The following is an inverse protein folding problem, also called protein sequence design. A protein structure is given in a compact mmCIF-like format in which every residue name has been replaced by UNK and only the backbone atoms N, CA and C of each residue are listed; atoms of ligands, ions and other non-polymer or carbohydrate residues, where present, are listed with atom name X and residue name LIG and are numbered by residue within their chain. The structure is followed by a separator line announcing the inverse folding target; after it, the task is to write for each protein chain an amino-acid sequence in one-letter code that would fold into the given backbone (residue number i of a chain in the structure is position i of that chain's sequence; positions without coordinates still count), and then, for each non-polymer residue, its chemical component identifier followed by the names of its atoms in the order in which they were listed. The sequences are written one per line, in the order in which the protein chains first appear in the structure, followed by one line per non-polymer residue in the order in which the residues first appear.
data_IF_827001687892
#
_entry.id   IF_827001687892
#
_cell.length_a   1.000
_cell.length_b   1.000
_cell.length_c   1.000
_cell.angle_alpha   90.00
_cell.angle_beta   90.00
_cell.angle_gamma   90.00
#
_symmetry.space_group_name_H-M   'P 1'
#
loop_
_entity.id
_entity.type
_entity.pdbx_description
1 polymer ?
#
# COMPACT_ATOMS: atom_id res chain seq x y z
N UNK A 1 16.52 16.60 -4.70
CA UNK A 1 16.08 17.35 -5.46
C UNK A 1 15.43 17.17 -6.34
N UNK A 2 16.31 16.44 -7.65
CA UNK A 2 16.66 16.76 -9.24
C UNK A 2 15.80 15.34 -9.27
N UNK A 3 15.38 14.68 -8.84
CA UNK A 3 13.73 12.83 -9.32
C UNK A 3 12.58 13.93 -8.51
N UNK A 4 12.40 14.76 -7.57
CA UNK A 4 10.90 15.13 -7.48
C UNK A 4 10.84 16.51 -8.86
N UNK A 5 12.20 17.47 -8.97
CA UNK A 5 11.77 18.06 -10.39
C UNK A 5 11.19 17.57 -11.18
N UNK A 6 11.84 16.30 -11.81
CA UNK A 6 11.33 16.08 -12.95
C UNK A 6 10.18 15.28 -12.86
N UNK A 7 9.67 14.94 -11.82
CA UNK A 7 8.45 13.98 -11.14
C UNK A 7 7.02 15.08 -11.48
N UNK A 8 7.63 16.38 -10.48
CA UNK A 8 6.42 17.25 -10.72
C UNK A 8 6.62 18.43 -11.58
N UNK A 9 7.64 18.66 -12.70
CA UNK A 9 8.31 19.41 -13.27
C UNK A 9 8.07 20.98 -13.08
N UNK A 10 7.29 21.34 -12.03
CA UNK A 10 7.01 22.91 -11.86
C UNK A 10 7.01 22.62 -9.82
N UNK A 11 7.24 23.49 -9.28
CA UNK A 11 6.92 22.99 -7.85
C UNK A 11 5.25 23.46 -7.51
N UNK A 12 4.50 22.44 -6.59
CA UNK A 12 3.15 22.39 -6.42
C UNK A 12 2.96 24.05 -5.85
N UNK A 13 1.43 24.72 -6.37
CA UNK A 13 1.06 25.37 -5.82
C UNK A 13 -0.11 25.16 -4.76
N UNK A 14 -0.52 26.13 -4.05
CA UNK A 14 -1.54 25.86 -3.31
C UNK A 14 -2.45 24.52 -3.55
N UNK A 15 -2.63 24.44 -4.75
CA UNK A 15 -3.90 22.99 -5.49
C UNK A 15 -2.51 22.20 -6.50
N UNK A 16 -2.57 21.24 -6.18
CA UNK A 16 -1.85 20.33 -7.46
C UNK A 16 -2.57 19.93 -8.36
N UNK A 17 -2.13 19.91 -9.39
CA UNK A 17 -2.68 19.91 -10.62
C UNK A 17 -3.02 18.32 -11.12
N UNK A 18 -4.11 17.26 -11.61
CA UNK A 18 -4.28 16.28 -11.75
C UNK A 18 -2.80 15.37 -11.92
N UNK A 19 -2.11 15.87 -12.69
CA UNK A 19 -0.78 14.94 -13.43
C UNK A 19 -0.23 14.91 -12.45
N UNK A 20 0.35 16.30 -11.48
CA UNK A 20 1.08 15.47 -10.53
C UNK A 20 1.23 14.81 -9.42
N UNK A 21 -0.57 15.38 -9.06
CA UNK A 21 -0.87 13.86 -8.18
C UNK A 21 -0.76 12.64 -8.57
N UNK A 22 -1.31 12.37 -10.13
CA UNK A 22 -0.83 11.38 -10.81
C UNK A 22 0.93 10.84 -10.77
N UNK A 23 1.36 11.62 -10.92
CA UNK A 23 2.90 11.52 -10.91
C UNK A 23 3.19 11.20 -9.65
N UNK A 24 2.94 11.57 -8.29
CA UNK A 24 3.03 11.31 -7.48
C UNK A 24 3.06 9.38 -6.97
N UNK A 25 1.56 9.43 -7.46
CA UNK A 25 0.80 8.01 -6.87
C UNK A 25 1.21 7.27 -8.41
N UNK A 26 1.15 6.86 -9.11
CA UNK A 26 1.80 6.43 -10.41
C UNK A 26 3.35 6.02 -9.48
N UNK A 27 4.37 6.35 -9.05
CA UNK A 27 5.25 6.41 -8.60
C UNK A 27 4.87 5.10 -7.30
N UNK A 28 4.12 5.29 -6.24
CA UNK A 28 4.15 4.47 -5.05
C UNK A 28 3.00 3.23 -5.42
N UNK A 29 1.45 3.39 -6.16
CA UNK A 29 0.46 2.46 -5.76
C UNK A 29 0.18 2.49 -7.56
N UNK A 30 0.72 2.95 -8.85
CA UNK A 30 0.59 2.57 -10.09
C UNK A 30 -0.66 2.16 -10.46
N UNK A 31 -2.09 3.25 -10.20
CA UNK A 31 -3.07 3.11 -10.66
C UNK A 31 -3.29 2.83 -11.99
N UNK A 32 -4.49 1.73 -12.69
CA UNK A 32 -4.63 1.58 -13.78
C UNK A 32 -5.05 2.41 -14.59
N UNK A 33 -4.59 3.76 -15.08
CA UNK A 33 -5.08 4.65 -16.17
C UNK A 33 -5.46 4.42 -17.97
N UNK A 34 -6.09 3.25 -17.73
CA UNK A 34 -6.32 2.72 -19.16
C UNK A 34 -6.95 3.37 -19.88
N UNK A 35 -8.24 4.14 -19.57
CA UNK A 35 -8.96 5.28 -20.12
C UNK A 35 -8.83 7.15 -19.80
N UNK A 36 -7.35 7.16 -19.29
CA UNK A 36 -6.90 8.58 -19.09
C UNK A 36 -6.46 9.09 -20.03
N UNK A 37 -6.31 8.88 -21.34
CA UNK A 37 -5.21 9.16 -22.57
C UNK A 37 -4.73 10.41 -22.42
N UNK A 38 -5.55 11.56 -21.75
CA UNK A 38 -4.97 12.71 -22.29
C UNK A 38 -3.92 13.17 -20.83
N UNK A 39 -4.39 12.28 -19.90
CA UNK A 39 -3.57 12.33 -18.64
C UNK A 39 -2.21 11.32 -18.59
N UNK A 40 -2.75 10.52 -19.58
CA UNK A 40 -1.25 9.66 -19.80
C UNK A 40 0.06 10.55 -20.62
N UNK A 41 -0.80 10.86 -21.52
CA UNK A 41 0.04 11.50 -22.85
C UNK A 41 0.64 13.07 -21.45
N UNK A 42 -0.07 13.94 -21.14
CA UNK A 42 0.83 14.78 -20.22
C UNK A 42 1.86 13.96 -19.27
N UNK A 43 1.43 12.91 -18.36
CA UNK A 43 2.72 12.27 -17.64
C UNK A 43 3.40 11.68 -18.43
N UNK A 44 3.43 11.42 -19.56
CA UNK A 44 4.63 10.94 -20.55
C UNK A 44 5.28 11.87 -21.11
N UNK A 45 4.28 13.08 -21.43
CA UNK A 45 5.51 14.49 -21.89
C UNK A 45 6.14 15.08 -20.77
N UNK A 46 5.86 15.09 -19.36
CA UNK A 46 5.94 16.04 -18.43
C UNK A 46 6.52 15.70 -16.76
N UNK A 47 5.96 14.13 -16.62
CA UNK A 47 6.06 13.78 -15.28
C UNK A 47 6.77 12.50 -15.65
N UNK A 48 7.82 12.25 -16.16
CA UNK A 48 8.76 11.09 -16.53
C UNK A 48 8.26 9.71 -16.17
N UNK A 49 6.70 9.66 -16.94
CA UNK A 49 6.12 8.27 -16.79
C UNK A 49 6.69 7.86 -18.18
N UNK A 50 6.98 6.61 -18.24
CA UNK A 50 7.44 5.88 -19.31
C UNK A 50 6.19 5.20 -20.30
N UNK A 51 6.23 5.70 -21.44
CA UNK A 51 5.49 4.87 -22.48
C UNK A 51 5.73 3.53 -22.43
N UNK A 52 4.65 3.11 -22.58
CA UNK A 52 4.36 1.40 -22.31
C UNK A 52 3.93 0.66 -23.86
N UNK A 53 2.35 1.72 -24.07
CA UNK A 53 1.69 1.11 -25.48
C UNK A 53 1.21 2.09 -25.88
N UNK A 54 1.45 2.33 -27.13
CA UNK A 54 0.71 3.14 -28.19
C UNK A 54 -0.28 2.15 -28.73
N UNK A 55 -1.60 2.58 -29.03
CA UNK A 55 -2.37 1.56 -29.56
C UNK A 55 -2.62 1.97 -31.63
N UNK A 56 -2.54 0.77 -32.16
CA UNK A 56 -1.76 1.05 -33.29
C UNK A 56 -2.44 2.10 -34.40
N UNK A 57 -4.13 2.14 -33.74
CA UNK A 57 -4.41 3.85 -34.11
C UNK A 57 -4.02 5.30 -33.83
N UNK A 58 -2.85 4.89 -32.91
CA UNK A 58 -2.32 6.19 -32.28
C UNK A 58 -2.88 7.35 -31.24
N UNK A 59 -3.80 6.90 -31.08
CA UNK A 59 -5.22 7.40 -30.18
C UNK A 59 -4.92 7.08 -28.85
N UNK A 60 -4.53 5.93 -28.19
CA UNK A 60 -4.24 5.30 -27.05
C UNK A 60 -3.08 5.29 -26.68
N UNK A 61 -2.95 5.89 -25.35
CA UNK A 61 -1.23 5.73 -25.25
C UNK A 61 -1.45 5.65 -23.58
N UNK A 62 -0.59 3.93 -23.39
CA UNK A 62 -0.55 3.36 -22.01
C UNK A 62 1.08 3.71 -21.36
N UNK A 63 0.93 4.76 -20.52
CA UNK A 63 1.61 5.21 -19.70
C UNK A 63 1.93 4.72 -17.89
N UNK A 64 3.16 4.01 -17.73
CA UNK A 64 3.73 3.58 -16.34
C UNK A 64 4.75 4.35 -15.79
N UNK A 65 4.71 4.14 -14.56
CA UNK A 65 6.67 4.87 -13.40
C UNK A 65 6.83 3.23 -13.81
N UNK A 66 8.31 2.66 -14.23
CA UNK A 66 8.52 1.37 -14.17
C UNK A 66 9.37 1.71 -12.72
N UNK A 67 8.98 0.39 -12.06
CA UNK A 67 9.56 0.55 -10.78
C UNK A 67 11.38 0.76 -10.41
N UNK A 68 11.08 1.87 -10.01
CA UNK A 68 12.25 3.22 -10.04
C UNK A 68 12.42 3.47 -9.07
N UNK A 69 13.23 3.01 -7.79
CA UNK A 69 13.04 3.46 -6.57
C UNK A 69 13.48 4.74 -6.16
N UNK A 70 14.11 5.36 -6.86
CA UNK A 70 14.49 6.85 -6.59
C UNK A 70 12.83 7.97 -6.80
N UNK A 71 12.32 7.99 -7.77
CA UNK A 71 11.02 8.60 -8.50
C UNK A 71 9.71 8.03 -6.94
N UNK A 72 10.05 6.96 -6.64
CA UNK A 72 8.91 6.36 -5.16
C UNK A 72 9.73 7.26 -3.88
N UNK A 73 11.15 7.18 -3.56
CA UNK A 73 11.85 7.76 -2.52
C UNK A 73 11.16 9.27 -2.73
N UNK A 74 11.12 9.91 -3.55
CA UNK A 74 11.17 11.50 -4.22
C UNK A 74 9.43 11.43 -3.71
N UNK A 75 8.81 10.86 -4.10
CA UNK A 75 7.19 10.55 -3.74
C UNK A 75 7.15 10.93 -2.24
N UNK A 76 7.29 9.89 -1.90
CA UNK A 76 7.50 9.93 -0.25
C UNK A 76 8.22 11.11 0.47
N UNK A 77 8.80 11.85 0.08
CA UNK A 77 9.51 12.76 0.63
C UNK A 77 8.82 13.44 0.15
N UNK A 78 8.08 14.17 -0.61
CA UNK A 78 7.43 15.20 -0.98
C UNK A 78 5.86 15.15 0.22
N UNK A 79 5.38 13.56 -0.02
CA UNK A 79 4.08 13.11 0.76
C UNK A 79 4.15 13.34 2.92
N UNK A 80 5.95 13.35 2.91
CA UNK A 80 6.14 13.47 4.50
C UNK A 80 5.68 14.65 4.45
N UNK A 81 6.16 16.12 3.97
CA UNK A 81 6.20 17.47 4.35
C UNK A 81 5.07 17.77 5.21
N UNK A 82 4.05 17.53 4.57
CA UNK A 82 2.37 18.11 4.91
C UNK A 82 1.65 16.97 4.49
N UNK A 83 0.73 16.31 5.70
CA UNK A 83 -0.82 15.98 5.30
C UNK A 83 -1.70 16.25 4.60
N UNK A 84 -1.82 17.90 4.43
CA UNK A 84 -2.70 18.04 3.08
C UNK A 84 -2.16 17.75 1.75
N UNK A 85 -0.93 17.11 1.44
CA UNK A 85 -0.22 16.19 0.34
C UNK A 85 -0.93 15.01 0.28
N UNK A 86 -1.03 14.15 1.35
CA UNK A 86 -1.62 12.89 1.25
C UNK A 86 -3.47 13.24 0.66
N UNK A 87 -4.05 14.03 1.69
CA UNK A 87 -5.50 14.00 1.59
C UNK A 87 -5.46 14.69 -0.23
N UNK A 88 -4.99 15.72 -0.68
CA UNK A 88 -4.92 16.30 -1.94
C UNK A 88 -4.66 14.84 -3.15
N UNK A 89 -4.15 14.41 -2.90
CA UNK A 89 -3.76 12.81 -3.50
C UNK A 89 -4.49 11.68 -2.93
N UNK A 90 -5.01 12.07 -2.05
CA UNK A 90 -6.43 11.22 -2.22
C UNK A 90 -7.49 11.45 -3.17
N UNK A 91 -7.74 12.91 -2.33
CA UNK A 91 -9.06 13.24 -3.27
C UNK A 91 -9.02 13.21 -4.77
N UNK A 92 -7.77 13.45 -5.17
CA UNK A 92 -7.55 13.33 -6.60
C UNK A 92 -7.54 12.01 -7.66
N UNK A 93 -7.24 10.85 -6.28
CA UNK A 93 -7.60 9.80 -6.55
C UNK A 93 -9.11 9.32 -6.92
N UNK A 94 -9.75 9.70 -5.98
CA UNK A 94 -11.12 9.25 -5.45
C UNK A 94 -11.91 10.42 -6.99
N UNK A 95 -11.50 11.42 -7.31
CA UNK A 95 -12.22 12.20 -8.06
C UNK A 95 -11.97 11.07 -9.86
N UNK A 96 -10.79 10.73 -10.30
CA UNK A 96 -10.08 9.86 -11.09
C UNK A 96 -11.06 8.90 -11.09
N UNK A 97 -11.50 8.08 -10.25
CA UNK A 97 -12.60 7.04 -10.45
C UNK A 97 -13.80 7.12 -10.39
N UNK A 98 -14.48 8.78 -9.55
CA UNK A 98 -15.50 9.35 -9.52
C UNK A 98 -15.77 9.25 -11.89
N UNK A 99 -14.67 9.93 -12.19
CA UNK A 99 -14.54 10.29 -13.68
C UNK A 99 -14.53 8.85 -14.91
N UNK A 100 -14.02 7.85 -14.07
CA UNK A 100 -13.93 6.38 -14.94
C UNK A 100 -12.51 6.39 -15.38
N UNK A 101 -11.42 7.52 -14.84
CA UNK A 101 -9.97 7.81 -15.10
C UNK A 101 -8.87 6.64 -15.05
N UNK A 102 -9.89 6.01 -13.49
CA UNK A 102 -8.78 4.85 -13.29
C UNK A 102 -9.61 3.46 -13.80
N UNK A 103 -9.14 2.32 -14.19
CA UNK A 103 -10.17 0.97 -14.32
C UNK A 103 -10.63 0.07 -13.06
N UNK A 104 -11.33 0.03 -12.60
CA UNK A 104 -11.46 0.18 -10.96
C UNK A 104 -10.41 -1.33 -10.87
N UNK A 105 -9.81 -1.44 -10.26
CA UNK A 105 -9.46 -2.71 -9.15
C UNK A 105 -10.09 -2.00 -7.97
N UNK A 106 -10.76 -3.10 -7.38
CA UNK A 106 -11.59 -2.41 -6.16
C UNK A 106 -10.88 -1.29 -5.49
N UNK A 107 -12.34 -0.30 -5.34
CA UNK A 107 -11.72 1.02 -4.56
C UNK A 107 -10.70 1.24 -2.66
N UNK A 108 -11.50 -0.15 -3.04
CA UNK A 108 -11.13 -0.50 -1.24
C UNK A 108 -9.80 -1.62 -1.34
N UNK A 109 -9.37 -1.94 -2.03
CA UNK A 109 -7.80 -2.57 -2.37
C UNK A 109 -7.01 -1.24 -2.75
N UNK A 110 -7.70 -0.38 -3.48
CA UNK A 110 -6.69 1.36 -3.36
C UNK A 110 -6.50 1.73 -2.03
N UNK A 111 -7.89 1.91 -1.54
CA UNK A 111 -7.30 2.72 -0.41
C UNK A 111 -6.71 1.55 0.90
N UNK A 112 -6.69 0.27 1.08
CA UNK A 112 -5.60 0.15 1.79
C UNK A 112 -4.07 -0.37 0.98
N UNK A 113 -3.76 0.10 0.27
CA UNK A 113 -2.53 0.54 -0.75
C UNK A 113 -2.39 1.96 -0.20
N UNK A 114 -2.97 2.86 -0.39
CA UNK A 114 -2.90 4.13 0.85
C UNK A 114 -2.42 4.05 1.85
N UNK A 115 -3.09 3.35 2.94
CA UNK A 115 -3.03 3.02 3.92
C UNK A 115 -1.47 2.63 4.27
N UNK A 116 -1.03 1.25 3.95
CA UNK A 116 -0.20 0.50 3.91
C UNK A 116 1.15 1.46 3.24
N UNK A 117 1.18 2.23 2.28
CA UNK A 117 2.30 3.38 2.08
C UNK A 117 2.29 4.74 2.82
N UNK A 118 1.23 5.04 3.41
CA UNK A 118 1.06 6.22 4.21
C UNK A 118 1.80 5.59 6.01
N UNK A 119 1.26 4.37 6.43
CA UNK A 119 2.33 3.72 7.01
C UNK A 119 3.61 3.40 7.28
N UNK A 120 4.15 2.91 5.92
CA UNK A 120 5.43 2.85 5.83
C UNK A 120 6.28 4.03 5.52
N UNK A 121 5.59 5.08 4.82
CA UNK A 121 6.30 6.44 4.84
C UNK A 121 6.54 7.27 6.43
N UNK A 122 5.40 7.17 7.35
CA UNK A 122 5.23 7.82 8.74
C UNK A 122 6.65 6.83 9.54
N UNK A 123 6.56 5.44 9.36
CA UNK A 123 7.55 5.01 9.86
C UNK A 123 8.87 4.95 9.44
N UNK A 124 9.17 5.19 8.43
CA UNK A 124 10.59 5.90 7.75
C UNK A 124 10.67 7.54 8.86
N UNK A 125 9.53 7.95 8.69
CA UNK A 125 9.87 9.36 9.12
C UNK A 125 10.65 9.44 10.52
N UNK A 126 10.31 8.31 11.55
CA UNK A 126 9.25 8.58 13.22
C UNK A 126 11.34 7.55 12.83
N UNK A 127 12.05 7.48 11.92
CA UNK A 127 13.23 7.00 12.18
C UNK A 127 14.14 7.66 11.58
N UNK A 128 13.68 8.87 11.04
CA UNK A 128 15.09 10.03 10.45
C UNK A 128 14.48 11.39 11.36
N UNK A 129 13.61 10.78 12.39
CA UNK A 129 13.38 11.76 13.10
C UNK A 129 14.13 11.44 14.68
N UNK A 130 15.14 10.38 14.64
CA UNK A 130 15.13 10.11 16.10
C UNK A 130 16.19 11.01 16.42
N UNK A 131 16.22 11.69 17.68
CA UNK A 131 17.54 12.37 18.64
C UNK A 131 18.53 11.52 18.51
N UNK A 132 19.49 12.12 18.80
CA UNK A 132 20.88 11.52 18.46
C UNK A 132 21.05 10.93 19.70
N UNK A 133 20.32 10.86 21.01
CA UNK A 133 20.36 9.62 22.31
C UNK A 133 19.95 8.64 21.71
N UNK A 134 18.59 9.14 21.20
CA UNK A 134 17.85 7.92 20.61
C UNK A 134 18.70 6.95 19.73
N UNK A 135 19.15 7.49 18.74
CA UNK A 135 19.89 6.79 17.68
C UNK A 135 21.02 6.05 18.50
N UNK A 136 21.68 6.40 19.78
CA UNK A 136 22.64 5.74 20.11
C UNK A 136 22.22 4.65 20.88
N UNK A 137 21.37 4.86 21.55
CA UNK A 137 20.49 3.39 22.41
C UNK A 137 20.14 2.20 21.39
N UNK A 138 19.60 2.98 20.55
CA UNK A 138 19.29 1.83 19.16
C UNK A 138 20.16 1.20 18.70
N UNK A 139 21.32 1.91 18.65
CA UNK A 139 22.52 1.35 18.39
C UNK A 139 23.39 0.09 18.98
N UNK A 140 23.50 0.63 20.14
CA UNK A 140 23.60 -0.22 21.51
C UNK A 140 23.00 -1.35 21.50
N UNK A 141 21.29 -1.50 20.96
CA UNK A 141 20.57 -2.36 21.49
C UNK A 141 20.50 -3.40 19.69
N UNK A 142 21.01 -2.97 18.67
CA UNK A 142 21.22 -3.43 17.21
C UNK A 142 20.37 -3.35 16.53
N UNK A 143 19.39 -2.39 16.76
CA UNK A 143 18.01 -2.13 16.23
C UNK A 143 18.04 -0.90 15.05
N UNK A 144 19.29 -0.47 14.76
CA UNK A 144 19.50 -0.04 13.90
C UNK A 144 19.76 -0.14 12.78
N UNK A 145 19.30 -0.57 11.33
CA UNK A 145 19.09 -1.40 10.31
C UNK A 145 20.38 -0.91 9.32
N UNK A 146 20.71 0.71 9.39
CA UNK A 146 21.59 1.10 8.81
C UNK A 146 22.42 2.40 9.63
N UNK A 147 23.93 2.20 9.41
CA UNK A 147 25.10 2.72 9.69
C UNK A 147 25.12 4.21 9.46
N UNK A 148 24.87 5.10 8.54
CA UNK A 148 25.36 6.31 7.91
C UNK A 148 23.93 7.34 7.19
N UNK A 149 23.88 8.36 8.13
CA UNK A 149 22.61 9.09 8.15
C UNK A 149 23.16 9.63 6.38
N UNK A 150 24.78 10.18 6.05
CA UNK A 150 24.91 11.04 5.37
C UNK A 150 24.68 10.53 3.63
N UNK A 151 24.75 8.64 3.53
CA UNK A 151 24.53 8.00 2.29
C UNK A 151 22.85 7.54 2.23
N UNK A 152 22.27 7.68 3.29
CA UNK A 152 21.13 7.05 3.25
C UNK A 152 20.02 7.67 2.22
N UNK A 153 19.29 7.22 1.41
CA UNK A 153 18.56 7.84 0.50
C UNK A 153 17.53 7.70 1.46
N UNK A 154 16.85 9.26 0.68
CA UNK A 154 15.73 9.35 1.93
C UNK A 154 14.64 8.97 1.97
N UNK A 155 13.68 8.09 2.70
CA UNK A 155 12.55 7.24 2.56
C UNK A 155 13.03 6.17 1.57
N UNK A 156 14.07 5.85 1.67
CA UNK A 156 15.00 4.64 0.90
C UNK A 156 15.47 3.69 1.66
N UNK A 157 15.14 3.88 3.40
CA UNK A 157 15.49 2.51 4.16
C UNK A 157 14.65 1.44 4.50
N UNK A 158 15.09 0.45 5.11
CA UNK A 158 14.80 -0.56 5.64
C UNK A 158 14.14 -0.19 6.79
N UNK A 159 12.84 -0.75 7.49
CA UNK A 159 12.28 -0.68 8.48
C UNK A 159 12.32 -1.88 9.58
N UNK A 160 11.83 -1.72 10.73
CA UNK A 160 11.77 -3.33 11.06
C UNK A 160 10.21 -3.66 11.48
N UNK A 161 9.47 -5.19 10.88
CA UNK A 161 8.53 -5.00 10.73
C UNK A 161 7.20 -4.42 12.28
N UNK A 162 8.10 -4.69 13.43
CA UNK A 162 7.39 -4.14 14.62
C UNK A 162 7.43 -2.45 14.60
N UNK A 163 8.28 -2.20 14.17
CA UNK A 163 8.30 -0.30 14.07
C UNK A 163 6.98 0.06 13.14
N UNK A 164 6.76 -1.05 11.53
CA UNK A 164 5.56 -0.33 10.54
C UNK A 164 3.82 -0.90 12.00
N UNK A 165 4.16 -2.54 12.29
CA UNK A 165 3.04 -2.07 12.41
C UNK A 165 2.33 -1.66 14.08
N UNK A 166 3.22 -0.61 14.45
CA UNK A 166 2.90 0.26 15.90
C UNK A 166 2.69 1.37 14.95
N UNK A 167 3.24 1.71 14.47
CA UNK A 167 3.08 3.23 13.25
C UNK A 167 1.58 2.84 12.99
N UNK A 168 1.29 1.42 11.84
CA UNK A 168 -0.47 1.12 11.08
C UNK A 168 -0.90 1.05 12.27
N UNK A 169 -0.85 0.65 13.05
CA UNK A 169 -1.83 0.28 14.60
C UNK A 169 -2.30 1.26 15.47
N UNK A 170 -0.79 2.32 15.93
CA UNK A 170 -1.30 3.07 16.70
C UNK A 170 -0.73 2.33 18.31
N UNK A 171 -0.74 1.05 18.25
CA UNK A 171 -0.37 0.41 19.19
C UNK A 171 0.67 0.05 19.50
N UNK A 172 1.32 -0.21 21.29
CA UNK A 172 2.44 -0.82 21.41
C UNK A 172 2.68 -2.32 20.92
N UNK A 173 3.75 -2.61 20.63
CA UNK A 173 4.07 -3.78 20.25
C UNK A 173 3.98 -5.13 21.16
N UNK A 174 3.62 -5.03 22.47
CA UNK A 174 3.46 -6.04 23.80
C UNK A 174 1.38 -6.30 22.86
N UNK A 175 1.38 -5.08 22.89
CA UNK A 175 -0.53 -4.72 22.42
C UNK A 175 -1.01 -5.53 21.89
N UNK A 176 0.15 -5.05 20.28
CA UNK A 176 -0.73 -5.80 19.01
C UNK A 176 -0.74 -7.39 18.94
N UNK A 177 -2.09 -7.89 18.76
CA UNK A 177 -2.38 -9.14 18.86
C UNK A 177 -2.50 -9.96 17.39
N UNK A 178 -1.14 -11.22 17.60
CA UNK A 178 -1.02 -11.70 16.32
C UNK A 178 -1.35 -12.96 16.29
N UNK A 179 -2.56 -12.85 16.41
CA UNK A 179 -3.52 -14.32 16.79
C UNK A 179 -3.24 -15.31 17.64
N UNK A 180 -2.19 -15.18 18.55
CA UNK A 180 -1.45 -15.89 19.01
C UNK A 180 -2.17 -16.60 20.57
N UNK A 181 -2.27 -18.14 20.82
CA UNK A 181 -2.43 -18.76 22.09
C UNK A 181 -0.61 -18.72 22.77
N UNK A 182 -0.80 -19.33 23.83
CA UNK A 182 0.41 -18.88 24.54
C UNK A 182 1.82 -20.20 23.84
N UNK A 183 1.43 -21.07 23.11
CA UNK A 183 2.53 -21.68 22.36
C UNK A 183 2.65 -21.17 21.09
N UNK A 184 2.34 -19.99 20.48
CA UNK A 184 2.45 -19.27 19.60
C UNK A 184 3.49 -18.11 19.75
N UNK A 185 4.18 -17.90 21.29
CA UNK A 185 5.09 -16.70 21.62
C UNK A 185 6.16 -16.91 20.57
N UNK A 186 6.54 -18.47 20.14
CA UNK A 186 7.86 -18.07 19.23
C UNK A 186 7.95 -17.32 17.71
N UNK A 187 6.70 -17.45 17.68
CA UNK A 187 6.20 -16.82 16.29
C UNK A 187 6.07 -15.45 16.07
N UNK A 188 5.61 -14.81 17.10
CA UNK A 188 5.04 -13.50 17.73
C UNK A 188 6.84 -12.60 17.79
N UNK A 189 7.36 -13.05 18.70
CA UNK A 189 8.96 -13.32 19.16
C UNK A 189 9.82 -12.88 17.82
N UNK A 190 9.50 -14.32 16.81
CA UNK A 190 9.95 -13.98 15.38
C UNK A 190 10.06 -13.03 14.77
N UNK A 191 8.62 -12.54 14.19
CA UNK A 191 8.30 -11.43 13.70
C UNK A 191 8.15 -10.18 13.82
N UNK A 192 8.42 -10.14 15.14
CA UNK A 192 8.62 -8.51 16.21
C UNK A 192 10.40 -8.40 16.09
N UNK A 193 10.98 -9.44 16.50
CA UNK A 193 12.08 -9.13 16.85
C UNK A 193 13.04 -9.02 15.77
N UNK A 194 13.15 -10.02 14.56
CA UNK A 194 13.88 -10.49 13.55
C UNK A 194 13.28 -9.65 12.35
N UNK A 195 11.70 -9.58 12.25
CA UNK A 195 11.14 -9.53 10.80
C UNK A 195 12.02 -7.86 10.44
N UNK A 196 12.47 -8.09 9.24
CA UNK A 196 12.89 -6.42 8.33
C UNK A 196 12.00 -6.46 7.53
N UNK A 197 11.32 -5.14 7.04
CA UNK A 197 10.72 -5.13 5.84
C UNK A 197 11.33 -3.58 4.77
N UNK A 198 11.12 -3.42 3.96
CA UNK A 198 11.50 -2.70 2.81
C UNK A 198 10.48 -2.51 1.49
N UNK A 199 9.46 -1.26 1.32
CA UNK A 199 8.86 -1.62 0.18
C UNK A 199 8.93 0.24 0.27
N UNK A 200 8.82 0.77 -0.89
CA UNK A 200 8.66 2.07 -1.31
C UNK A 200 7.21 2.19 -2.64
N UNK A 201 6.84 1.14 -3.48
CA UNK A 201 5.89 0.96 -4.24
C UNK A 201 4.86 -0.27 -4.12
N UNK A 202 3.95 -0.46 -5.31
CA UNK A 202 3.46 -1.32 -5.75
C UNK A 202 3.24 -1.55 -6.99
N UNK A 203 3.41 -2.84 -7.34
CA UNK A 203 3.18 -2.85 -9.02
C UNK A 203 2.32 -4.40 -8.86
N UNK A 204 0.85 -4.42 -9.62
CA UNK A 204 0.43 -5.12 -10.37
C UNK A 204 1.00 -6.53 -11.07
N UNK A 205 0.98 -7.57 -9.91
CA UNK A 205 1.56 -8.90 -10.97
C UNK A 205 0.80 -9.57 -11.19
N UNK A 206 0.56 -10.56 -12.22
CA UNK A 206 0.08 -11.59 -13.33
C UNK A 206 0.12 -13.24 -12.58
N UNK A 207 1.19 -12.99 -11.60
CA UNK A 207 1.30 -14.67 -11.41
C UNK A 207 1.20 -14.35 -10.03
N UNK A 208 1.55 -15.51 -9.34
CA UNK A 208 1.98 -16.42 -7.69
C UNK A 208 3.62 -16.01 -7.42
N UNK A 209 3.97 -15.34 -6.56
CA UNK A 209 4.99 -15.30 -6.19
C UNK A 209 5.54 -16.48 -5.12
N UNK A 210 7.02 -17.03 -5.14
CA UNK A 210 7.67 -17.58 -4.83
C UNK A 210 8.36 -16.88 -3.75
N UNK A 211 9.48 -17.78 -3.16
CA UNK A 211 10.72 -17.40 -2.30
C UNK A 211 11.59 -16.42 -2.88
N UNK A 212 11.92 -16.96 -3.92
CA UNK A 212 12.72 -15.58 -4.95
C UNK A 212 12.35 -14.57 -5.81
N UNK A 213 10.75 -15.06 -6.06
CA UNK A 213 9.99 -13.67 -6.24
C UNK A 213 10.48 -12.63 -5.21
N UNK A 214 9.71 -12.80 -4.12
CA UNK A 214 9.61 -12.80 -3.09
C UNK A 214 10.94 -11.77 -2.94
N UNK A 215 12.42 -12.36 -2.50
CA UNK A 215 13.60 -12.02 -2.83
C UNK A 215 14.14 -10.75 -3.84
N UNK A 216 13.68 -11.08 -5.07
CA UNK A 216 13.66 -9.80 -6.26
C UNK A 216 12.73 -9.17 -5.57
N UNK A 217 11.69 -8.92 -5.16
CA UNK A 217 10.71 -8.10 -4.89
C UNK A 217 11.30 -7.16 -3.75
N UNK A 218 12.37 -7.63 -2.41
CA UNK A 218 12.77 -7.22 -1.53
C UNK A 218 14.09 -6.09 -2.55
N UNK A 219 15.05 -6.80 -2.93
CA UNK A 219 15.83 -5.70 -3.98
C UNK A 219 15.38 -5.15 -4.26
N UNK A 220 13.86 -4.41 -5.18
CA UNK A 220 13.53 -3.79 -5.86
C UNK A 220 13.15 -2.99 -4.73
N UNK A 221 12.76 -2.80 -3.32
CA UNK A 221 11.68 -2.20 -2.16
C UNK A 221 10.18 -2.15 -2.89
N UNK A 222 9.72 -3.68 -3.58
CA UNK A 222 8.38 -4.05 -4.11
C UNK A 222 7.79 -4.54 -3.04
N UNK A 223 6.37 -3.77 -2.71
CA UNK A 223 5.06 -4.43 -3.05
C UNK A 223 4.28 -4.87 -3.71
N UNK A 224 3.35 -6.04 -4.10
CA UNK A 224 2.84 -6.58 -5.05
C UNK A 224 1.60 -6.61 -4.45
N UNK A 225 0.68 -5.78 -5.73
CA UNK A 225 -0.78 -6.22 -5.87
C UNK A 225 -1.24 -7.54 -6.53
N UNK A 226 -1.77 -8.49 -6.30
CA UNK A 226 -1.93 -9.88 -6.69
C UNK A 226 -3.05 -9.82 -7.85
N UNK A 227 -3.03 -10.46 -8.91
CA UNK A 227 -4.08 -10.57 -9.73
C UNK A 227 -5.01 -10.39 -9.06
N UNK A 228 -6.15 -10.05 -9.82
CA UNK A 228 -7.42 -10.08 -9.76
C UNK A 228 -7.72 -11.48 -9.37
N UNK A 229 -8.87 -12.01 -8.60
CA UNK A 229 -9.49 -13.62 -8.22
C UNK A 229 -7.78 -14.16 -7.87
N UNK A 230 -6.74 -13.72 -7.49
CA UNK A 230 -5.49 -14.39 -7.01
C UNK A 230 -6.32 -14.94 -5.40
N UNK A 231 -6.49 -16.56 -5.20
CA UNK A 231 -6.18 -17.31 -3.72
C UNK A 231 -5.73 -16.60 -2.52
N UNK A 232 -6.28 -16.37 -1.72
CA UNK A 232 -6.11 -16.09 -0.54
C UNK A 232 -5.61 -14.67 0.13
N UNK A 233 -5.01 -13.83 -0.97
CA UNK A 233 -4.31 -12.07 -0.81
C UNK A 233 -4.51 -11.42 -1.72
N UNK A 234 -4.82 -10.21 -1.76
CA UNK A 234 -5.13 -9.13 -2.40
C UNK A 234 -3.68 -8.29 -2.26
N UNK A 235 -2.89 -8.14 -1.66
CA UNK A 235 -1.50 -7.47 -1.43
C UNK A 235 -0.77 -8.58 -0.76
N UNK A 236 1.11 -8.23 -1.72
CA UNK A 236 1.60 -8.96 -0.37
C UNK A 236 3.34 -8.04 -0.21
N UNK A 237 3.75 -7.99 0.65
CA UNK A 237 4.94 -7.57 1.36
C UNK A 237 6.01 -8.52 1.55
N UNK A 238 7.12 -8.44 1.19
CA UNK A 238 8.30 -9.38 1.67
C UNK A 238 8.46 -8.90 3.18
N UNK A 239 8.88 -10.33 3.77
CA UNK A 239 9.69 -9.71 5.45
C UNK A 239 11.18 -10.66 5.33
N UNK A 240 11.66 -10.15 5.41
CA UNK A 240 12.98 -10.23 5.85
C UNK A 240 13.53 -10.84 7.47
N UNK A 241 13.84 -11.63 7.22
CA UNK A 241 14.51 -12.47 9.19
C UNK A 241 16.17 -11.79 8.92
N UNK A 242 16.70 -10.80 9.53
CA UNK A 242 18.11 -10.80 9.69
C UNK A 242 18.71 -11.95 10.33
N UNK A 243 19.36 -12.79 10.14
CA UNK A 243 19.94 -13.93 11.11
C UNK A 243 20.83 -13.36 11.83
N UNK A 244 20.71 -13.92 13.11
CA UNK A 244 20.74 -13.21 14.49
C UNK A 244 22.28 -13.59 15.02
N UNK A 245 22.99 -14.10 13.73
CA UNK A 245 24.67 -14.34 13.53
C UNK A 245 25.22 -13.66 12.53
N UNK A 246 24.89 -12.64 12.06
CA UNK A 246 25.21 -11.78 10.78
C UNK A 246 25.51 -10.44 11.91
N UNK A 247 26.70 -10.46 12.55
CA UNK A 247 27.51 -9.72 13.19
C UNK A 247 27.55 -8.18 12.60
N UNK A 248 27.97 -8.96 10.68
CA UNK A 248 28.31 -7.92 9.77
C UNK A 248 27.09 -7.27 9.23
N UNK A 249 26.94 -6.11 8.48
CA UNK A 249 25.76 -5.62 7.74
C UNK A 249 25.94 -6.25 6.04
N UNK A 250 27.27 -7.06 5.78
CA UNK A 250 28.06 -7.37 4.98
C UNK A 250 27.88 -8.82 4.11
N UNK A 251 26.84 -9.86 5.29
CA UNK A 251 26.21 -11.13 4.58
C UNK A 251 25.45 -10.73 3.49
N UNK A 252 26.13 -11.85 2.69
CA UNK A 252 24.79 -11.79 1.42
C UNK A 252 23.38 -11.99 1.48
N UNK A 253 22.03 -11.15 1.30
CA UNK A 253 20.74 -11.65 1.35
C UNK A 253 20.71 -12.97 0.75
N UNK A 254 20.08 -13.88 1.32
CA UNK A 254 20.03 -15.27 1.25
C UNK A 254 18.02 -14.99 0.88
N UNK A 255 17.36 -15.98 -0.14
CA UNK A 255 16.12 -16.11 -0.06
C UNK A 255 15.58 -17.00 0.86
N UNK A 256 16.70 -18.22 1.28
CA UNK A 256 15.88 -18.81 2.60
C UNK A 256 15.45 -18.15 3.91
N UNK A 257 15.82 -17.10 3.93
CA UNK A 257 15.63 -16.26 5.21
C UNK A 257 14.12 -15.09 4.46
N UNK A 258 13.72 -14.57 3.87
CA UNK A 258 12.77 -14.70 2.86
C UNK A 258 11.03 -15.02 3.30
N UNK A 259 9.94 -14.44 4.03
CA UNK A 259 9.04 -14.32 3.93
C UNK A 259 8.13 -13.50 3.66
N UNK A 260 6.74 -13.08 3.91
CA UNK A 260 5.66 -12.14 3.40
C UNK A 260 4.85 -11.92 4.62
N UNK A 261 3.83 -10.58 4.20
CA UNK A 261 2.80 -10.36 5.39
C UNK A 261 1.43 -10.66 4.11
N UNK A 262 0.80 -11.18 4.01
CA UNK A 262 -0.44 -11.08 3.11
C UNK A 262 -1.66 -10.47 3.82
N UNK A 263 -1.88 -9.11 2.96
CA UNK A 263 -3.08 -8.43 3.16
C UNK A 263 -4.34 -8.69 2.68
N UNK A 264 -5.25 -9.25 3.15
CA UNK A 264 -6.82 -9.81 2.29
C UNK A 264 -7.64 -9.07 2.71
N UNK A 265 -7.91 -8.02 1.58
CA UNK A 265 -9.30 -6.86 1.90
C UNK A 265 -10.78 -7.75 1.32
N UNK A 266 -11.20 -7.42 3.19
CA UNK A 266 -12.62 -7.55 2.75
C UNK A 266 -13.63 -6.97 3.40
N UNK A 267 -14.50 -6.10 2.65
CA UNK A 267 -15.22 -5.09 3.25
C UNK A 267 -16.78 -5.63 3.62
N UNK A 268 -17.42 -6.47 4.37
CA UNK A 268 -18.30 -6.97 4.73
C UNK A 268 -18.82 -5.84 5.51
N UNK A 269 -20.06 -5.51 5.71
CA UNK A 269 -20.77 -5.06 7.11
C UNK A 269 -20.96 -5.94 8.06
N UNK A 270 -21.26 -7.24 7.97
CA UNK A 270 -20.76 -8.05 8.83
C UNK A 270 -19.27 -8.78 9.19
N UNK A 271 -18.41 -7.96 9.00
CA UNK A 271 -17.36 -8.18 9.32
C UNK A 271 -16.45 -9.06 8.61
N UNK A 272 -15.44 -9.20 9.56
CA UNK A 272 -14.27 -10.25 8.91
C UNK A 272 -14.88 -12.11 8.77
N UNK A 273 -14.85 -12.36 7.65
CA UNK A 273 -15.45 -13.77 7.78
C UNK A 273 -14.29 -15.15 8.28
N UNK A 274 -13.92 -14.94 9.42
CA UNK A 274 -13.68 -16.12 9.69
C UNK A 274 -13.47 -17.39 9.45
N UNK A 275 -14.50 -18.35 9.38
CA UNK A 275 -15.00 -19.20 8.71
C UNK A 275 -14.15 -19.81 7.91
N UNK A 276 -13.82 -18.31 6.83
CA UNK A 276 -12.33 -18.42 5.89
C UNK A 276 -11.31 -18.52 5.89
N UNK A 277 -11.05 -18.33 7.41
CA UNK A 277 -9.71 -18.25 7.80
C UNK A 277 -8.60 -18.94 6.98
N UNK A 278 -9.25 -20.18 6.81
CA UNK A 278 -8.15 -21.51 6.13
C UNK A 278 -7.58 -21.32 4.97
N UNK A 279 -8.15 -20.38 4.00
CA UNK A 279 -8.13 -19.68 2.90
C UNK A 279 -6.73 -18.73 2.60
N UNK A 280 -6.56 -18.30 4.26
CA UNK A 280 -5.36 -17.10 4.59
C UNK A 280 -4.13 -17.86 4.64
N UNK A 281 -3.76 -19.01 3.84
CA UNK A 281 -2.49 -19.59 3.74
C UNK A 281 -1.79 -19.93 2.80
N UNK A 282 -0.53 -19.49 2.98
CA UNK A 282 0.68 -19.81 1.82
C UNK A 282 0.10 -20.83 0.85
N UNK A 283 -0.47 -22.22 1.69
CA UNK A 283 -0.78 -22.95 0.92
C UNK A 283 -1.93 -22.96 -0.20
N UNK A 284 -3.07 -22.34 0.79
CA UNK A 284 -3.89 -21.66 -0.28
C UNK A 284 -3.89 -21.11 -1.44
N UNK A 285 -2.89 -20.11 -0.76
CA UNK A 285 -2.56 -19.28 -2.23
C UNK A 285 -1.61 -19.08 -3.14
N UNK A 286 -0.93 -20.50 -2.88
CA UNK A 286 -0.32 -21.31 -4.04
C UNK A 286 1.22 -20.70 -3.60
N UNK A 287 1.47 -20.05 -2.68
CA UNK A 287 2.87 -19.61 -2.34
C UNK A 287 4.11 -20.49 -2.66
N UNK A 288 5.06 -20.85 -2.63
CA UNK A 288 5.79 -22.03 -3.37
C UNK A 288 7.32 -21.54 -2.25
N UNK A 289 7.88 -22.50 -2.28
CA UNK A 289 9.45 -22.48 -1.60
C UNK A 289 9.65 -21.15 -0.07
N UNK A 290 8.86 -20.81 0.47
CA UNK A 290 8.84 -20.05 2.20
C UNK A 290 8.66 -21.18 2.82
N UNK A 291 9.22 -20.96 3.69
CA UNK A 291 9.66 -21.66 5.12
C UNK A 291 9.30 -21.18 6.15
N UNK A 292 9.36 -20.09 6.19
CA UNK A 292 9.49 -19.01 7.27
C UNK A 292 8.22 -18.64 7.87
N UNK A 293 8.41 -17.81 9.33
CA UNK A 293 6.67 -17.82 10.26
C UNK A 293 6.50 -16.31 8.83
N UNK A 294 5.18 -16.10 8.49
CA UNK A 294 4.42 -15.30 7.94
C UNK A 294 3.19 -14.61 8.59
N UNK A 295 3.15 -13.28 8.18
CA UNK A 295 2.07 -12.51 8.90
C UNK A 295 1.04 -12.17 7.88
N UNK A 296 -0.48 -12.36 8.21
CA UNK A 296 -1.78 -12.54 7.46
C UNK A 296 -2.36 -11.34 8.00
N UNK A 297 -2.74 -10.14 7.58
CA UNK A 297 -3.34 -8.80 7.87
C UNK A 297 -4.94 -8.80 7.13
N UNK A 298 -6.09 -9.46 7.49
CA UNK A 298 -7.59 -9.33 6.85
C UNK A 298 -7.44 -7.88 7.54
N UNK A 299 -7.81 -6.92 6.50
CA UNK A 299 -8.57 -5.42 6.50
C UNK A 299 -10.16 -5.70 6.01
N UNK A 300 -10.60 -5.06 7.28
CA UNK A 300 -12.00 -4.43 7.17
C UNK A 300 -13.00 -3.20 7.77
N UNK A 301 -12.54 -2.35 6.16
CA UNK A 301 -12.57 -0.77 6.54
C UNK A 301 -14.44 -0.37 6.88
N UNK A 302 -14.88 -1.42 6.89
CA UNK A 302 -16.76 -1.14 6.66
C UNK A 302 -17.04 -1.76 7.50
N UNK A 303 -16.91 -2.42 8.68
CA UNK A 303 -17.38 -3.50 9.70
C UNK A 303 -16.88 -2.86 11.13
N UNK A 304 -17.74 -3.17 12.00
CA UNK A 304 -17.69 -2.17 13.43
C UNK A 304 -16.32 -3.05 13.88
N UNK A 305 -15.49 -1.92 14.92
CA UNK A 305 -14.54 -2.55 16.28
C UNK A 305 -14.80 -3.71 16.89
N UNK A 306 -14.47 -4.61 16.90
CA UNK A 306 -14.82 -6.41 17.93
C UNK A 306 -14.30 -5.18 19.23
N UNK A 307 -14.73 -5.28 20.40
CA UNK A 307 -14.71 -4.85 21.86
C UNK A 307 -13.43 -6.15 21.98
N UNK A 308 -12.77 -7.33 21.27
CA UNK A 308 -12.11 -8.39 21.74
C UNK A 308 -11.48 -8.66 20.08
N UNK A 309 -10.21 -8.76 19.75
CA UNK A 309 -9.54 -9.40 18.95
C UNK A 309 -10.04 -10.96 19.07
N UNK A 310 -10.13 -11.38 17.79
CA UNK A 310 -10.53 -13.02 17.49
C UNK A 310 -9.50 -13.82 17.71
N UNK A 311 -9.48 -14.87 18.42
CA UNK A 311 -8.50 -15.71 18.40
C UNK A 311 -8.66 -16.84 17.51
N UNK A 312 -8.08 -16.99 16.51
CA UNK A 312 -7.64 -18.00 15.34
C UNK A 312 -7.39 -19.40 15.70
N UNK A 313 -8.04 -20.55 15.01
CA UNK A 313 -7.41 -22.11 15.37
C UNK A 313 -6.19 -22.20 14.23
N UNK A 314 -5.07 -22.44 14.40
CA UNK A 314 -3.96 -22.43 13.84
C UNK A 314 -4.02 -23.56 13.15
N UNK A 315 -4.69 -23.75 11.61
CA UNK A 315 -4.42 -24.99 10.51
C UNK A 315 -2.86 -24.56 9.84
N UNK A 316 -2.29 -23.53 9.95
CA UNK A 316 -0.71 -23.65 9.79
C UNK A 316 -0.21 -23.24 11.05
N UNK A 317 1.07 -23.72 11.06
CA UNK A 317 1.93 -23.57 12.45
C UNK A 317 2.68 -22.32 11.96
N UNK A 318 2.97 -21.76 10.92
CA UNK A 318 3.80 -20.81 10.71
C UNK A 318 3.34 -19.84 10.12
N UNK A 319 2.08 -19.52 10.60
CA UNK A 319 1.20 -18.12 10.12
C UNK A 319 0.79 -17.29 11.59
N UNK A 320 0.93 -16.00 11.64
CA UNK A 320 0.33 -14.93 12.32
C UNK A 320 -0.91 -14.18 11.40
N UNK A 321 -2.02 -13.96 12.84
CA UNK A 321 -2.71 -12.84 12.34
C UNK A 321 -3.37 -12.07 12.80
N UNK A 322 -3.18 -10.60 12.53
CA UNK A 322 -3.58 -9.31 12.90
C UNK A 322 -5.03 -8.76 11.96
N UNK A 323 -5.85 -8.76 12.85
CA UNK A 323 -7.00 -7.79 12.28
C UNK A 323 -7.18 -6.72 11.89
N UNK A 324 -7.19 -5.53 10.89
CA UNK A 324 -7.85 -4.47 11.41
C UNK A 324 -9.21 -3.98 10.77
N UNK A 325 -10.10 -3.21 11.91
CA UNK A 325 -11.25 -2.95 11.78
C UNK A 325 -11.32 -1.32 11.05
N UNK A 326 -12.09 -0.87 10.66
CA UNK A 326 -12.73 0.60 10.39
C UNK A 326 -11.56 1.47 9.68
N UNK A 327 -11.37 2.53 9.68
CA UNK A 327 -10.25 3.45 9.03
C UNK A 327 -9.68 3.90 10.88
N UNK A 328 -10.83 3.93 11.91
CA UNK A 328 -9.99 4.32 13.32
C UNK A 328 -9.37 3.10 14.06
N UNK A 329 -9.25 2.26 13.41
CA UNK A 329 -8.50 1.53 14.31
C UNK A 329 -6.68 1.86 13.85
N UNK A 330 -6.25 2.48 12.94
CA UNK A 330 -5.30 2.69 11.73
C UNK A 330 -4.32 4.00 12.40
N UNK A 331 -3.53 3.78 13.34
CA UNK A 331 -2.83 4.74 13.99
C UNK A 331 -2.16 5.90 13.20
N UNK A 332 -1.63 5.41 11.79
CA UNK A 332 -1.17 6.32 10.97
C UNK A 332 -2.08 7.31 10.21
N UNK A 333 -3.08 7.55 10.25
CA UNK A 333 -4.43 7.90 9.80
C UNK A 333 -4.54 9.59 10.67
N UNK A 334 -4.43 10.89 10.21
CA UNK A 334 -5.14 12.00 10.72
C UNK A 334 -6.96 11.99 10.32
N UNK A 335 -7.51 12.73 11.32
CA UNK A 335 -9.14 12.75 10.75
C UNK A 335 -9.08 13.23 9.19
N UNK A 336 -8.47 13.93 8.69
CA UNK A 336 -8.70 14.36 7.55
C UNK A 336 -8.11 13.91 6.75
N UNK A 337 -7.44 12.78 6.97
CA UNK A 337 -6.75 11.73 6.32
C UNK A 337 -7.67 10.36 5.97
N UNK A 338 -8.12 9.93 7.39
CA UNK A 338 -9.51 9.34 7.27
C UNK A 338 -10.43 9.26 6.14
N UNK A 339 -10.84 10.73 6.48
CA UNK A 339 -12.08 10.80 6.10
C UNK A 339 -11.95 11.23 4.48
N UNK A 340 -10.79 11.53 3.92
CA UNK A 340 -10.92 11.56 2.68
C UNK A 340 -10.27 10.10 1.83
N UNK A 341 -10.16 9.10 2.89
CA UNK A 341 -10.18 7.43 2.24
C UNK A 341 -11.06 7.14 2.74
N UNK A 342 -12.47 7.57 3.39
CA UNK A 342 -13.56 7.39 3.95
C UNK A 342 -14.47 7.51 2.11
N UNK A 343 -14.26 8.44 1.57
CA UNK A 343 -14.56 9.04 0.59
C UNK A 343 -14.23 8.22 -1.07
N UNK A 344 -12.89 8.08 -0.83
CA UNK A 344 -12.05 7.22 -1.80
C UNK A 344 -12.81 5.24 -1.57
N UNK A 345 -12.52 4.87 -0.77
CA UNK A 345 -13.79 3.37 -0.38
C UNK A 345 -15.03 3.65 -1.33
N UNK A 346 -15.49 4.58 -0.90
CA UNK A 346 -17.18 4.51 -1.35
C UNK A 346 -17.56 5.28 -3.36
N UNK A 347 -16.43 5.19 -3.41
CA UNK A 347 -16.67 6.44 -5.06
C UNK A 347 -16.75 5.14 -5.87
N UNK A 348 -17.28 5.37 -6.69
CA UNK A 348 -18.47 4.86 -7.92
C UNK A 348 -17.98 5.84 -8.75
N UNK A 349 -17.72 5.26 -10.62
CA UNK A 349 -17.50 5.76 -11.55
C UNK A 349 -19.16 5.87 -11.58
N UNK A 350 -19.33 7.70 -11.61
CA UNK A 350 -20.48 8.40 -11.89
C UNK A 350 -20.23 8.84 -13.47
N UNK A 351 -21.08 8.29 -14.12
CA UNK A 351 -21.04 8.60 -15.78
C UNK A 351 -21.73 10.06 -16.18
N UNK A 352 -22.92 10.95 -14.78
CA UNK A 352 -22.95 12.21 -15.04
C UNK A 352 -21.98 13.27 -14.18
N UNK A 353 -20.92 12.85 -14.08
CA UNK A 353 -19.98 13.89 -13.26
C UNK A 353 -18.93 13.56 -14.54
N UNK A 354 -18.73 12.47 -15.13
CA UNK A 354 -17.51 12.29 -16.19
C UNK A 354 -17.99 12.76 -17.64
N UNK A 355 -19.10 13.26 -17.55
CA UNK A 355 -19.72 14.14 -18.92
C UNK A 355 -19.85 15.44 -18.58
N UNK A 356 -19.51 16.60 -19.75
CA UNK A 356 -19.57 17.74 -19.46
C UNK A 356 -20.75 17.83 -19.23
N UNK A 357 -21.37 19.13 -18.67
CA UNK A 357 -22.81 19.54 -18.72
C UNK A 357 -23.17 19.52 -19.94
N UNK A 358 -23.95 18.46 -21.10
CA UNK A 358 -24.70 18.06 -21.78
C UNK A 358 -26.27 18.03 -21.58
N UNK A 359 -27.11 18.78 -21.01
CA UNK A 359 -28.42 18.46 -20.83
C UNK A 359 -29.19 17.25 -21.47
N UNK A 360 -29.07 17.30 -22.82
CA UNK A 360 -29.42 16.10 -23.68
C UNK A 360 -28.56 14.85 -23.50
N UNK A 361 -27.42 14.53 -22.74
CA UNK A 361 -27.04 13.49 -22.37
C UNK A 361 -26.95 12.96 -21.03
N UNK A 362 -27.04 13.98 -20.28
CA UNK A 362 -28.07 13.84 -18.82
C UNK A 362 -29.05 12.97 -18.72
N UNK A 363 -29.98 13.66 -19.71
CA UNK A 363 -31.48 13.04 -19.80
C UNK A 363 -31.66 11.93 -20.27
N UNK A 364 -30.64 11.52 -21.45
CA UNK A 364 -30.30 9.81 -22.05
C UNK A 364 -29.66 9.37 -21.08
N UNK A 365 -28.81 9.49 -19.91
CA UNK A 365 -28.27 8.50 -19.23
C UNK A 365 -29.58 8.30 -17.94
N UNK A 366 -30.16 9.50 -17.85
CA UNK A 366 -31.36 8.61 -17.07
C UNK A 366 -32.52 8.00 -17.18
N UNK A 367 -32.41 8.06 -18.62
CA UNK A 367 -33.90 7.47 -19.53
C UNK A 367 -33.27 5.85 -19.56
N UNK A 368 -32.50 5.79 -19.70
CA UNK A 368 -31.54 4.10 -20.50
C UNK A 368 -31.18 3.53 -18.66
N UNK A 369 -30.75 3.86 -17.66
CA UNK A 369 -31.10 3.80 -16.15
C UNK A 369 -32.48 4.30 -15.25
N UNK A 370 -33.16 4.18 -15.47
CA UNK A 370 -34.09 4.82 -14.16
C UNK A 370 -33.62 4.36 -12.64
N UNK A 371 -33.65 3.15 -12.67
CA UNK A 371 -33.35 2.81 -11.74
C UNK A 371 -32.47 2.92 -10.71
N UNK A 372 -31.01 3.03 -11.02
CA UNK A 372 -29.81 4.19 -10.92
C UNK A 372 -30.17 5.59 -10.07
N UNK A 373 -30.93 5.96 -11.23
CA UNK A 373 -31.42 7.75 -11.27
C UNK A 373 -32.28 7.79 -10.82
N UNK A 374 -33.06 7.78 -9.61
CA UNK A 374 -34.76 8.06 -9.68
C UNK A 374 -35.18 9.41 -9.71
N UNK A 375 -36.03 9.57 -9.62
CA UNK A 375 -36.64 10.80 -10.21
C UNK A 375 -36.69 11.80 -8.84
N UNK A 376 -36.06 13.19 -9.07
CA UNK A 376 -36.40 14.01 -7.52
C UNK A 376 -35.05 13.92 -6.77
N UNK A 377 -33.82 13.35 -7.22
CA UNK A 377 -32.91 13.63 -6.31
C UNK A 377 -31.81 14.37 -7.01
N UNK A 378 -32.47 16.10 -6.23
CA UNK A 378 -31.60 17.42 -6.40
C UNK A 378 -30.89 17.28 -5.54
#
# INVERSE_FOLDING_TARGET
MIALAKLLLTEPSSTMPQAQIFAIRGTIIQPQLYTAWSLNAELLSSHAAHCMHISPTGNKFICYYPSQPIYASAAHQFLARDDANWVACIDGLTRAVQQGLVTIGDAEELTVNVILMRAMNQTMKKQLTWSTEEKKVRRKENLMLFDDEDKSIPYGHPVRLKDFLQVLTGKDADQIFLGSTKDDLGIKKKLLDEGVIIFKHMILIKYTPNANDSWKNLHRGLAVHCRPRQPGFNQLFTIYFKPISATSNSASLDAKNVSFCGIQVKNHQEGIQWSESYKWTQRFAGIQDIHNAYLVIPFNLSGNIPGKPKVVKRDDKNRAVMQIHGLEDIGCLTTEIAHALHQLKSAQPDLLQATKPDRKKIECIKSINPRAFPEGAE
#
